data_IF_211423719402
#
_entry.id   IF_211423719402
#
_cell.length_a   1.000
_cell.length_b   1.000
_cell.length_c   1.000
_cell.angle_alpha   90.00
_cell.angle_beta   90.00
_cell.angle_gamma   90.00
#
_symmetry.space_group_name_H-M   'P 1'
#
loop_
_entity.id
_entity.type
_entity.pdbx_description
1 polymer ?
#
# COMPACT_ATOMS: atom_id res chain seq x y z
N UNK A 1 -34.05 -16.80 27.97
CA UNK A 1 -33.02 -16.16 27.01
C UNK A 1 -32.33 -17.12 26.71
N UNK A 2 -32.77 -16.70 24.80
CA UNK A 2 -32.90 -17.83 23.95
C UNK A 2 -30.88 -17.78 23.44
N UNK A 3 -30.77 -19.30 23.10
CA UNK A 3 -29.34 -19.50 22.71
C UNK A 3 -29.21 -18.81 21.05
N UNK A 4 -30.52 -18.63 20.66
CA UNK A 4 -30.37 -18.06 19.17
C UNK A 4 -29.79 -16.39 19.28
N UNK A 5 -30.15 -15.74 20.26
CA UNK A 5 -29.83 -13.91 20.30
C UNK A 5 -28.44 -14.65 20.64
N UNK A 6 -27.66 -15.44 21.36
CA UNK A 6 -26.53 -15.55 21.14
C UNK A 6 -25.23 -15.65 20.33
N UNK A 7 -26.18 -16.71 19.32
CA UNK A 7 -25.64 -17.13 17.80
C UNK A 7 -25.10 -15.88 16.84
N UNK A 8 -26.51 -14.78 17.05
CA UNK A 8 -26.58 -13.34 16.10
C UNK A 8 -25.59 -12.50 16.21
N UNK A 9 -25.47 -12.69 17.72
CA UNK A 9 -24.64 -11.84 18.28
C UNK A 9 -22.97 -11.74 17.74
N UNK A 10 -22.74 -13.05 17.66
CA UNK A 10 -21.60 -13.58 17.42
C UNK A 10 -21.40 -13.80 16.23
N UNK A 11 -21.88 -13.24 14.92
CA UNK A 11 -21.69 -13.32 13.63
C UNK A 11 -20.98 -12.11 13.00
N UNK A 12 -20.64 -11.00 13.75
CA UNK A 12 -20.42 -9.67 13.63
C UNK A 12 -18.76 -9.61 14.35
N UNK A 13 -18.53 -10.58 15.06
CA UNK A 13 -16.93 -10.47 15.73
C UNK A 13 -16.02 -10.82 14.66
N UNK A 14 -15.61 -10.14 13.30
CA UNK A 14 -14.40 -10.23 12.87
C UNK A 14 -13.12 -10.00 13.84
N UNK A 15 -12.76 -11.69 14.17
CA UNK A 15 -11.33 -11.01 15.18
C UNK A 15 -10.46 -9.93 14.53
N UNK A 16 -10.23 -9.48 15.52
CA UNK A 16 -9.20 -8.37 14.81
C UNK A 16 -8.23 -8.80 13.98
N UNK A 17 -7.27 -8.54 13.13
CA UNK A 17 -6.76 -8.57 12.03
C UNK A 17 -5.48 -8.27 12.55
N UNK A 18 -4.55 -9.53 12.60
CA UNK A 18 -3.59 -9.35 13.66
C UNK A 18 -2.40 -8.80 13.17
N UNK A 19 -1.71 -6.91 13.51
CA UNK A 19 -0.92 -6.28 12.12
C UNK A 19 0.52 -7.05 12.16
N UNK A 20 0.57 -7.14 11.13
CA UNK A 20 2.13 -8.26 10.79
C UNK A 20 3.21 -7.55 11.26
N UNK A 21 3.32 -6.60 10.75
CA UNK A 21 4.50 -5.66 10.38
C UNK A 21 4.78 -4.76 11.41
N UNK A 22 3.53 -3.84 12.19
CA UNK A 22 3.57 -3.12 13.10
C UNK A 22 2.97 -1.61 12.33
N UNK A 23 3.44 -1.78 10.84
CA UNK A 23 3.73 -0.24 10.21
C UNK A 23 2.35 0.37 10.79
N UNK A 24 2.44 1.48 11.09
CA UNK A 24 0.94 2.36 11.21
C UNK A 24 0.09 2.38 9.97
N UNK A 25 0.65 1.98 8.27
CA UNK A 25 -0.20 1.78 7.44
C UNK A 25 -1.32 0.69 7.25
N UNK A 26 -0.77 -0.42 8.33
CA UNK A 26 -1.58 -1.61 8.63
C UNK A 26 -2.57 -1.27 9.50
N UNK A 27 -2.65 -0.05 10.02
CA UNK A 27 -4.02 -0.13 10.75
C UNK A 27 -5.10 0.74 9.91
N UNK A 28 -4.64 1.85 9.10
CA UNK A 28 -5.48 2.10 7.98
C UNK A 28 -6.22 1.09 7.68
N UNK A 29 -5.01 0.39 7.17
CA UNK A 29 -5.23 -0.94 5.74
C UNK A 29 -6.44 -1.53 6.61
N UNK A 30 -6.65 -2.32 7.79
CA UNK A 30 -7.67 -3.20 8.32
C UNK A 30 -9.00 -2.33 7.81
N UNK A 31 -8.95 -1.33 8.18
CA UNK A 31 -10.37 -0.69 7.94
C UNK A 31 -10.98 -0.59 6.84
N UNK A 32 -10.33 -0.06 5.43
CA UNK A 32 -10.18 0.25 4.15
C UNK A 32 -10.49 -1.11 3.95
N UNK A 33 -10.05 -2.35 3.61
CA UNK A 33 -9.40 -3.34 3.00
C UNK A 33 -10.38 -4.49 3.43
N UNK A 34 -11.16 -5.11 2.36
CA UNK A 34 -11.19 -6.87 3.30
C UNK A 34 -10.34 -7.35 3.31
N UNK A 35 -10.06 -9.11 3.97
CA UNK A 35 -9.66 -9.60 4.35
C UNK A 35 -8.00 -9.56 3.71
N UNK A 36 -8.76 -10.19 2.37
CA UNK A 36 -7.81 -10.95 1.59
C UNK A 36 -6.93 -9.50 1.03
N UNK A 37 -7.43 -8.66 0.61
CA UNK A 37 -6.74 -7.45 0.50
C UNK A 37 -5.93 -6.64 1.81
N UNK A 38 -6.09 -7.47 2.57
CA UNK A 38 -5.52 -6.84 3.86
C UNK A 38 -4.30 -7.65 3.94
N UNK A 39 -4.51 -9.47 3.83
CA UNK A 39 -3.41 -10.16 3.38
C UNK A 39 -2.37 -9.87 2.70
N UNK A 40 -3.22 -9.30 1.11
CA UNK A 40 -2.04 -9.24 0.14
C UNK A 40 -1.85 -7.64 0.28
N UNK A 41 -2.03 -7.20 0.89
CA UNK A 41 -1.23 -5.89 1.19
C UNK A 41 -0.12 -5.97 2.23
N UNK A 42 -0.05 -6.93 3.02
CA UNK A 42 1.17 -7.32 4.12
C UNK A 42 2.40 -7.85 2.87
N UNK A 43 2.04 -8.18 1.92
CA UNK A 43 2.90 -8.64 0.65
C UNK A 43 3.24 -8.22 0.16
N UNK A 44 2.38 -6.85 -0.54
CA UNK A 44 3.13 -5.48 -1.04
C UNK A 44 4.51 -4.65 -0.16
N UNK A 45 3.56 -4.70 1.26
CA UNK A 45 5.10 -3.66 1.90
C UNK A 45 6.57 -4.70 2.20
N UNK A 46 5.87 -5.97 2.31
CA UNK A 46 6.98 -7.13 2.30
C UNK A 46 7.85 -6.40 0.93
N UNK A 47 7.31 -6.83 -0.16
CA UNK A 47 8.23 -5.88 -1.47
C UNK A 47 8.69 -5.18 -2.11
N UNK A 48 7.85 -4.21 -0.78
CA UNK A 48 8.06 -2.76 -1.02
C UNK A 48 9.58 -2.35 -0.80
N UNK A 49 10.10 -3.42 0.70
CA UNK A 49 11.50 -3.08 0.78
C UNK A 49 12.75 -3.61 -0.09
N UNK A 50 12.42 -4.14 -1.04
CA UNK A 50 13.18 -4.65 -2.05
C UNK A 50 13.86 -3.40 -3.00
N UNK A 51 12.66 -2.09 -2.95
CA UNK A 51 13.40 -1.12 -3.70
C UNK A 51 14.19 0.28 -3.15
N UNK A 52 15.04 0.74 -3.64
CA UNK A 52 15.42 1.88 -3.21
C UNK A 52 14.92 2.87 -3.69
N UNK A 53 14.11 4.33 -3.10
CA UNK A 53 14.25 5.97 -3.22
C UNK A 53 14.68 6.66 -4.00
N UNK A 54 15.27 7.12 -5.07
CA UNK A 54 15.29 8.07 -5.11
C UNK A 54 14.75 9.72 -5.64
N UNK A 55 14.76 10.83 -5.09
CA UNK A 55 14.18 11.83 -5.02
C UNK A 55 14.04 12.52 -6.94
N UNK A 56 13.16 12.67 -7.47
CA UNK A 56 13.72 13.57 -9.05
C UNK A 56 13.68 15.03 -8.41
N UNK A 57 12.26 14.92 -7.99
CA UNK A 57 11.52 16.28 -7.82
C UNK A 57 10.82 16.29 -6.53
N UNK A 58 11.28 17.25 -5.43
CA UNK A 58 10.97 17.46 -4.40
C UNK A 58 9.48 17.39 -3.80
N UNK A 59 9.23 16.17 -3.29
CA UNK A 59 7.71 16.39 -2.84
C UNK A 59 6.51 15.92 -4.58
N UNK A 60 6.82 15.49 -5.30
CA UNK A 60 6.26 15.20 -6.52
C UNK A 60 7.00 13.96 -7.62
N UNK A 61 8.18 13.99 -7.46
CA UNK A 61 8.05 12.71 -8.69
C UNK A 61 9.64 12.47 -8.03
N UNK A 62 9.66 10.51 -7.88
CA UNK A 62 10.51 9.60 -7.11
C UNK A 62 10.92 8.67 -8.24
N UNK A 63 12.15 8.19 -7.76
CA UNK A 63 11.87 6.75 -8.92
C UNK A 63 12.32 5.24 -7.64
N UNK A 64 11.58 4.86 -8.02
CA UNK A 64 11.91 3.47 -7.15
C UNK A 64 12.63 2.15 -7.99
N UNK A 65 14.19 1.86 -7.44
CA UNK A 65 14.85 1.10 -8.17
C UNK A 65 15.08 -0.13 -7.03
N UNK A 66 15.20 -1.14 -7.55
CA UNK A 66 15.21 -2.85 -7.40
C UNK A 66 16.59 -2.78 -6.93
N UNK A 67 16.89 -3.00 -5.66
CA UNK A 67 18.19 -2.90 -4.92
C UNK A 67 19.05 -3.80 -5.44
N UNK A 68 18.16 -5.23 -6.39
CA UNK A 68 19.55 -5.96 -6.74
C UNK A 68 19.48 -6.07 -8.06
N UNK A 69 19.54 -4.66 -8.91
CA UNK A 69 19.66 -4.36 -10.39
C UNK A 69 20.87 -4.90 -10.72
N UNK A 70 21.60 -5.24 -10.24
CA UNK A 70 23.03 -5.96 -10.78
C UNK A 70 22.63 -7.84 -11.11
N UNK A 71 22.04 -7.80 -10.68
CA UNK A 71 21.78 -9.72 -10.79
C UNK A 71 20.19 -9.61 -11.73
N UNK A 72 20.37 -8.48 -12.51
CA UNK A 72 19.03 -8.46 -13.90
C UNK A 72 19.01 -8.85 -14.90
N UNK A 73 18.46 -9.25 -16.27
CA UNK A 73 18.59 -8.94 -17.74
C UNK A 73 18.38 -8.13 -17.73
N UNK A 74 19.53 -7.43 -18.28
CA UNK A 74 19.05 -5.82 -19.01
C UNK A 74 18.53 -5.16 -19.60
N UNK A 75 17.49 -6.19 -19.99
CA UNK A 75 16.43 -6.05 -20.61
C UNK A 75 14.95 -5.86 -19.46
N UNK A 76 15.24 -6.03 -18.03
CA UNK A 76 14.29 -5.80 -17.11
C UNK A 76 14.01 -4.41 -16.83
N UNK A 77 13.08 -4.43 -17.05
CA UNK A 77 12.34 -2.93 -16.23
C UNK A 77 12.29 -3.21 -14.61
N UNK A 78 14.25 -2.06 -14.25
CA UNK A 78 14.36 -2.15 -12.92
C UNK A 78 14.38 -1.49 -11.84
N UNK A 79 13.52 0.06 -13.05
CA UNK A 79 13.22 1.37 -12.13
C UNK A 79 11.88 1.41 -12.31
N UNK A 80 10.98 2.20 -11.73
CA UNK A 80 9.69 2.50 -11.40
C UNK A 80 9.50 4.43 -11.61
N UNK A 81 8.81 4.92 -12.26
CA UNK A 81 8.55 6.15 -11.99
C UNK A 81 7.53 6.41 -11.16
N UNK A 82 7.64 7.25 -10.05
CA UNK A 82 6.01 7.54 -9.27
C UNK A 82 6.11 8.98 -9.04
N UNK A 83 5.24 9.04 -9.17
CA UNK A 83 4.55 10.85 -8.98
C UNK A 83 3.62 10.86 -7.89
N UNK A 84 3.46 11.77 -7.14
CA UNK A 84 2.31 12.75 -6.72
C UNK A 84 1.61 13.79 -6.83
N UNK A 85 0.73 13.14 -6.94
CA UNK A 85 -0.64 13.92 -8.24
C UNK A 85 -0.51 15.25 -6.98
N UNK A 86 -0.67 16.55 -7.67
CA UNK A 86 -0.88 17.90 -6.93
C UNK A 86 -2.20 18.05 -6.43
N UNK A 87 -2.90 17.17 -7.27
CA UNK A 87 -4.43 17.83 -6.94
C UNK A 87 -4.91 17.53 -5.37
N UNK A 88 -4.42 16.15 -5.05
CA UNK A 88 -5.45 15.06 -4.05
C UNK A 88 -4.27 14.55 -3.23
N UNK A 89 -2.86 14.73 -3.62
CA UNK A 89 -1.70 14.07 -2.80
C UNK A 89 -1.66 12.47 -3.33
N UNK A 90 -2.21 11.74 -4.60
CA UNK A 90 -2.28 10.75 -4.95
C UNK A 90 -0.89 10.12 -5.08
N UNK A 91 -0.93 8.87 -4.88
CA UNK A 91 0.54 8.37 -5.56
C UNK A 91 0.38 7.36 -6.49
N UNK A 92 0.80 7.72 -7.66
CA UNK A 92 0.69 7.02 -9.11
C UNK A 92 1.97 6.26 -9.31
N UNK A 93 2.17 5.10 -9.09
CA UNK A 93 3.15 4.98 -10.33
C UNK A 93 2.89 3.94 -11.51
N UNK A 94 4.06 4.38 -12.43
CA UNK A 94 3.60 4.03 -14.05
C UNK A 94 3.97 2.72 -14.25
N UNK A 95 3.79 1.61 -13.19
CA UNK A 95 3.38 0.42 -13.24
C UNK A 95 1.96 -0.15 -13.49
N UNK A 96 0.72 0.91 -13.08
CA UNK A 96 -0.44 0.67 -13.29
C UNK A 96 -1.14 -0.76 -12.26
N UNK A 97 -0.11 -1.21 -11.59
CA UNK A 97 -0.87 -1.90 -10.75
C UNK A 97 -1.52 -1.69 -9.57
N UNK A 98 -2.07 -0.65 -8.88
CA UNK A 98 -2.42 0.17 -8.58
C UNK A 98 -3.75 0.60 -8.58
N UNK A 99 -4.11 0.99 -10.14
CA UNK A 99 -5.36 1.08 -10.61
C UNK A 99 -5.76 -0.28 -10.90
N UNK A 100 -5.29 -1.26 -11.28
CA UNK A 100 -5.54 -2.44 -11.77
C UNK A 100 -6.12 -3.32 -10.58
N UNK A 101 -5.56 -2.97 -9.29
CA UNK A 101 -5.95 -3.97 -8.07
C UNK A 101 -6.93 -3.11 -7.27
N UNK A 102 -6.60 -2.10 -7.89
CA UNK A 102 -7.57 -0.61 -6.35
C UNK A 102 -7.04 -1.18 -5.20
N UNK A 103 -5.32 -1.51 -5.54
CA UNK A 103 -4.54 -1.41 -4.25
C UNK A 103 -3.19 -1.18 -4.47
N UNK A 104 -2.57 0.15 -3.62
CA UNK A 104 -1.45 0.49 -4.12
C UNK A 104 0.00 -0.28 -4.85
N UNK A 105 0.85 0.03 -5.50
CA UNK A 105 1.56 -1.20 -5.38
C UNK A 105 3.09 -0.92 -4.50
N UNK A 106 3.91 -2.28 -4.78
CA UNK A 106 4.90 -2.30 -3.88
C UNK A 106 6.35 -0.30 -3.67
N UNK A 107 5.93 -0.14 -5.11
CA UNK A 107 6.73 0.93 -5.68
C UNK A 107 6.32 2.21 -4.88
N UNK A 108 4.70 2.27 -4.94
CA UNK A 108 4.27 3.42 -4.61
C UNK A 108 4.37 3.43 -3.26
N UNK A 109 4.22 1.88 -2.41
CA UNK A 109 4.44 2.19 -0.69
C UNK A 109 5.82 2.09 -0.48
N UNK A 110 6.64 2.15 -1.12
CA UNK A 110 8.01 2.33 -0.91
C UNK A 110 8.08 3.96 -0.88
N UNK A 111 7.77 4.60 -2.28
CA UNK A 111 8.03 5.68 -1.73
C UNK A 111 7.35 6.59 -0.20
N UNK A 112 6.14 6.22 -0.85
CA UNK A 112 5.13 6.30 0.67
C UNK A 112 6.10 6.45 2.22
N UNK A 113 6.62 5.19 1.98
CA UNK A 113 7.97 5.08 3.43
C UNK A 113 8.77 6.36 3.54
N UNK A 114 9.34 6.23 2.44
CA UNK A 114 10.46 6.89 1.82
C UNK A 114 10.33 8.80 2.27
N UNK A 115 9.17 8.89 1.84
CA UNK A 115 9.02 10.43 1.79
C UNK A 115 8.06 10.83 3.54
N UNK A 116 8.82 11.12 4.15
CA UNK A 116 8.53 11.48 5.62
C UNK A 116 7.92 12.50 5.95
N UNK A 117 6.84 13.12 4.92
CA UNK A 117 5.91 13.85 5.54
C UNK A 117 4.44 13.22 5.89
N UNK A 118 4.46 13.62 7.71
CA UNK A 118 3.51 12.58 8.38
C UNK A 118 2.13 12.64 8.37
N UNK A 119 1.84 12.52 6.67
CA UNK A 119 -0.07 12.57 7.00
C UNK A 119 -0.02 10.89 5.84
N UNK A 120 0.22 9.77 6.42
CA UNK A 120 -0.17 8.26 6.09
C UNK A 120 -1.70 8.12 5.84
N UNK A 121 -2.47 8.90 5.79
CA UNK A 121 -3.84 8.63 5.74
C UNK A 121 -4.60 8.70 4.70
N UNK A 122 -3.77 10.00 3.70
CA UNK A 122 -4.69 10.20 2.45
C UNK A 122 -4.15 8.77 1.28
N UNK A 123 -3.20 8.54 1.79
CA UNK A 123 -2.25 7.30 0.70
C UNK A 123 -3.89 6.22 0.42
N UNK A 124 -4.51 5.67 1.22
CA UNK A 124 -5.39 4.69 1.82
C UNK A 124 -7.06 5.54 1.29
N UNK A 125 -6.95 6.64 1.77
CA UNK A 125 -8.65 6.95 1.67
C UNK A 125 -8.90 7.45 0.21
N UNK A 126 -7.56 7.75 -0.56
CA UNK A 126 -7.78 7.80 -2.15
C UNK A 126 -8.58 6.37 -2.53
N UNK A 127 -7.94 5.43 -2.34
CA UNK A 127 -7.71 4.46 -2.60
C UNK A 127 -9.06 3.51 -2.25
N UNK A 128 -9.87 3.73 -1.08
CA UNK A 128 -10.98 3.68 -1.04
C UNK A 128 -12.60 3.88 -1.06
N UNK A 129 -12.01 5.78 -1.77
CA UNK A 129 -12.96 6.16 -2.72
C UNK A 129 -14.06 5.61 -4.03
N UNK A 130 -12.91 4.58 -4.15
CA UNK A 130 -14.14 4.34 -5.84
C UNK A 130 -14.55 2.85 -5.83
N UNK A 131 -15.70 3.11 -5.19
CA UNK A 131 -16.47 1.79 -4.79
C UNK A 131 -18.25 2.42 -5.49
#
# INVERSE_FOLDING_TARGET
>A
MDLKEIFEENKSKQTPRVLSKGVPIEEHATKIYTRAMFEQFGEIIFQSGSYVVDEKEKGKAYLARHIRSDRWEPWSQVEFEVAIRSEDGAVVCECGLGELLGMPCCHAVNVRFSVSDRDMKLFLECDGARV
#
